data_IF_952906041525
#
_entry.id   IF_952906041525
#
_cell.length_a   1.000
_cell.length_b   1.000
_cell.length_c   1.000
_cell.angle_alpha   90.00
_cell.angle_beta   90.00
_cell.angle_gamma   90.00
#
_symmetry.space_group_name_H-M   'P 1'
#
loop_
_entity.id
_entity.type
_entity.pdbx_description
1 polymer ?
#
# COMPACT_ATOMS: atom_id res chain seq x y z
N UNK A 1 -13.67 -16.36 10.88
CA UNK A 1 -12.67 -16.28 10.04
C UNK A 1 -11.33 -15.89 9.91
N UNK A 2 -10.62 -16.61 9.89
CA UNK A 2 -9.04 -16.66 9.77
C UNK A 2 -8.50 -15.36 8.06
N UNK A 3 -8.53 -14.64 8.74
CA UNK A 3 -8.19 -13.66 7.82
C UNK A 3 -6.40 -13.16 8.11
N UNK A 4 -5.20 -13.35 6.87
CA UNK A 4 -4.16 -13.49 7.31
C UNK A 4 -3.46 -11.55 6.86
N UNK A 5 -3.14 -11.53 8.01
CA UNK A 5 -2.41 -10.02 7.80
C UNK A 5 -1.20 -10.60 7.14
N UNK A 6 -0.88 -9.82 5.82
CA UNK A 6 0.37 -10.13 5.01
C UNK A 6 0.75 -8.38 5.77
N UNK A 7 2.39 -8.05 5.54
CA UNK A 7 2.98 -7.16 5.60
C UNK A 7 3.59 -6.94 4.27
N UNK A 8 4.26 -6.09 3.72
CA UNK A 8 4.16 -5.66 2.20
C UNK A 8 4.47 -4.38 2.18
N UNK A 9 5.96 -3.88 1.42
CA UNK A 9 6.75 -2.89 0.94
C UNK A 9 6.95 -2.75 -0.07
N UNK A 10 6.69 -1.17 -0.90
CA UNK A 10 6.17 -0.68 -2.19
C UNK A 10 6.92 0.16 -2.22
N UNK A 11 8.55 -0.26 -3.07
CA UNK A 11 8.89 1.11 -3.35
C UNK A 11 8.63 1.75 -4.54
N UNK A 12 8.38 3.13 -4.40
CA UNK A 12 8.12 4.13 -5.30
C UNK A 12 9.33 5.05 -6.05
N UNK A 13 9.85 4.98 -7.20
CA UNK A 13 10.82 5.78 -7.45
C UNK A 13 10.11 7.22 -7.55
N UNK A 14 11.09 8.36 -6.83
CA UNK A 14 10.44 9.58 -7.28
C UNK A 14 11.59 10.28 -8.24
N UNK A 15 11.44 10.65 -9.27
CA UNK A 15 11.43 11.65 -10.10
C UNK A 15 12.25 12.91 -9.11
N UNK A 16 12.91 13.68 -9.18
CA UNK A 16 12.95 15.22 -8.25
C UNK A 16 12.45 15.91 -8.84
N UNK A 17 11.34 15.94 -10.20
CA UNK A 17 10.59 16.87 -10.61
C UNK A 17 9.19 16.81 -10.11
N UNK A 18 8.84 15.83 -9.44
CA UNK A 18 7.60 14.79 -9.53
C UNK A 18 6.96 14.74 -7.98
N UNK A 19 7.94 15.27 -6.88
CA UNK A 19 8.30 14.37 -5.28
C UNK A 19 6.36 15.03 -5.38
N UNK A 20 5.93 15.61 -5.06
CA UNK A 20 4.98 16.26 -4.63
C UNK A 20 3.38 14.67 -5.50
N UNK A 21 3.19 14.69 -6.60
CA UNK A 21 2.67 13.92 -7.61
C UNK A 21 3.07 12.33 -6.89
N UNK A 22 4.16 12.08 -6.33
CA UNK A 22 4.39 11.03 -5.96
C UNK A 22 3.65 10.78 -4.45
N UNK A 23 4.02 11.89 -3.61
CA UNK A 23 3.25 11.76 -2.56
C UNK A 23 1.81 11.35 -2.77
N UNK A 24 1.48 12.20 -3.62
CA UNK A 24 -0.73 12.10 -4.19
C UNK A 24 -0.90 10.62 -4.34
N UNK A 25 0.08 10.11 -4.95
CA UNK A 25 0.32 8.47 -5.68
C UNK A 25 0.43 7.62 -4.51
N UNK A 26 1.21 8.20 -3.70
CA UNK A 26 1.43 6.96 -2.14
C UNK A 26 -0.33 7.38 -1.33
N UNK A 27 -0.39 8.71 -1.27
CA UNK A 27 -2.00 8.74 -0.56
C UNK A 27 -3.10 8.12 -0.91
N UNK A 28 -3.23 7.97 -2.26
CA UNK A 28 -4.04 7.29 -2.86
C UNK A 28 -3.72 5.71 -2.93
N UNK A 29 -2.69 5.23 -3.11
CA UNK A 29 -2.30 3.86 -2.79
C UNK A 29 -3.14 3.39 -1.40
N UNK A 30 -2.60 4.30 -0.54
CA UNK A 30 -2.36 4.06 1.05
C UNK A 30 -4.15 3.70 1.36
N UNK A 31 -4.97 4.80 0.39
CA UNK A 31 -6.38 4.74 0.81
C UNK A 31 -6.91 3.61 0.09
N UNK A 32 -6.54 2.27 -0.38
CA UNK A 32 -7.05 1.53 -1.18
C UNK A 32 -7.76 0.64 -0.07
N UNK A 33 -8.95 -0.10 -0.58
CA UNK A 33 -9.07 -1.05 0.71
C UNK A 33 -9.04 -2.26 1.05
N UNK A 34 -8.01 -2.65 0.48
CA UNK A 34 -6.87 -3.91 0.82
C UNK A 34 -6.03 -3.32 1.74
N UNK A 35 -5.35 -2.01 1.77
CA UNK A 35 -4.58 -1.61 2.94
C UNK A 35 -5.07 -1.79 4.25
N UNK A 36 -5.08 -2.21 5.23
CA UNK A 36 -6.21 -2.05 6.60
C UNK A 36 -5.06 -1.06 7.58
N UNK A 37 -3.84 -0.72 7.44
CA UNK A 37 -2.89 0.03 7.98
C UNK A 37 -1.52 0.34 7.33
N UNK A 38 -1.26 1.72 7.36
CA UNK A 38 0.53 1.83 7.16
C UNK A 38 1.39 2.04 8.18
N UNK A 39 2.12 1.19 8.02
CA UNK A 39 2.89 1.52 9.21
C UNK A 39 4.33 2.56 9.04
N UNK A 40 4.70 2.54 7.62
CA UNK A 40 5.72 3.49 7.70
C UNK A 40 6.06 3.70 6.48
N UNK A 41 6.09 5.27 6.08
CA UNK A 41 6.96 6.05 4.83
C UNK A 41 7.89 6.67 5.08
N UNK A 42 9.23 6.54 4.56
CA UNK A 42 10.29 6.51 4.61
C UNK A 42 11.02 6.92 3.19
N UNK A 43 11.47 8.02 2.88
CA UNK A 43 11.81 8.77 2.32
C UNK A 43 13.48 8.33 1.64
N UNK A 44 13.66 7.95 0.91
CA UNK A 44 15.39 7.31 0.80
C UNK A 44 15.63 8.42 -0.49
N UNK A 45 17.35 8.58 -1.16
CA UNK A 45 18.07 9.22 -1.87
C UNK A 45 17.27 8.90 -3.42
N UNK A 46 16.42 7.68 -3.19
CA UNK A 46 15.90 6.85 -4.43
C UNK A 46 14.23 6.76 -4.56
N UNK A 47 13.75 6.96 -3.75
CA UNK A 47 12.37 7.42 -3.69
C UNK A 47 11.90 7.36 -2.51
N UNK A 48 10.44 6.94 -2.32
CA UNK A 48 9.64 6.73 -1.33
C UNK A 48 9.81 5.25 -0.75
N UNK A 49 9.55 4.52 0.64
CA UNK A 49 9.32 3.60 0.80
C UNK A 49 8.13 3.68 1.97
N UNK A 50 7.21 2.59 1.03
CA UNK A 50 5.66 2.76 1.83
C UNK A 50 5.61 0.97 2.34
N UNK A 51 5.96 0.94 4.43
CA UNK A 51 5.08 0.06 4.74
C UNK A 51 3.93 -0.41 4.92
N UNK A 52 3.21 -0.80 4.82
CA UNK A 52 2.03 -1.63 4.83
C UNK A 52 1.21 -2.81 5.15
N UNK A 53 0.47 -2.82 6.13
CA UNK A 53 -0.44 -3.94 6.38
C UNK A 53 -1.57 -4.37 5.41
N UNK A 54 -1.80 -5.41 4.84
CA UNK A 54 -3.06 -5.81 3.98
C UNK A 54 -3.70 -6.65 4.30
N UNK A 55 -5.35 -7.20 4.46
CA UNK A 55 -5.63 -8.14 5.03
C UNK A 55 -6.51 -8.83 3.89
N UNK A 56 -5.97 -10.02 3.39
CA UNK A 56 -6.64 -10.96 2.08
C UNK A 56 -7.36 -11.63 3.49
N UNK A 57 -8.46 -11.09 3.08
CA UNK A 57 -9.50 -12.09 3.45
C UNK A 57 -9.85 -12.85 2.36
N UNK A 58 -9.66 -14.38 2.90
CA UNK A 58 -10.32 -15.80 2.02
C UNK A 58 -11.55 -15.84 1.59
N UNK A 59 -12.09 -15.36 0.84
CA UNK A 59 -13.17 -15.07 0.80
C UNK A 59 -13.50 -14.31 -0.26
N UNK A 60 -12.99 -14.46 -1.67
CA UNK A 60 -13.79 -14.89 -2.82
C UNK A 60 -14.95 -15.79 -2.40
N UNK A 61 -16.14 -15.78 -1.82
CA UNK A 61 -16.84 -16.24 -1.77
C UNK A 61 -18.68 -15.37 -1.85
N UNK A 62 -18.52 -14.37 -2.60
CA UNK A 62 -19.37 -14.29 -4.16
C UNK A 62 -19.44 -14.63 -4.97
N UNK A 63 -19.09 -15.61 -5.56
CA UNK A 63 -20.08 -16.32 -7.10
C UNK A 63 -20.81 -17.17 -6.09
N UNK A 64 -22.38 -16.19 -6.17
CA UNK A 64 -23.61 -17.35 -5.54
C UNK A 64 -23.83 -18.28 -6.48
N UNK A 65 -24.51 -18.79 -6.01
CA UNK A 65 -24.96 -20.40 -6.86
C UNK A 65 -25.69 -19.87 -8.60
#
# INVERSE_FOLDING_TARGET
>A
MKGKIEYKIFPWGIRAKDFEQTLKDVEKFVNRPEITDVISIVNSSFGLIVWYKTFRSLKIMLKKP
#
